data_IF_169751971704
#
_entry.id   IF_169751971704
#
_cell.length_a   1.000
_cell.length_b   1.000
_cell.length_c   1.000
_cell.angle_alpha   90.00
_cell.angle_beta   90.00
_cell.angle_gamma   90.00
#
_symmetry.space_group_name_H-M   'P 1'
#
loop_
_entity.id
_entity.type
_entity.pdbx_description
1 polymer ?
#
# COMPACT_ATOMS: atom_id res chain seq x y z
N UNK A 1 4.21 14.36 44.91
CA UNK A 1 3.08 14.18 43.83
C UNK A 1 2.94 14.44 42.87
N UNK A 2 3.53 13.63 41.86
CA UNK A 2 4.02 14.12 41.35
C UNK A 2 3.18 13.93 39.73
N UNK A 3 2.67 14.83 39.12
CA UNK A 3 1.64 15.31 38.24
C UNK A 3 1.81 13.61 37.27
N UNK A 4 0.58 12.84 37.14
CA UNK A 4 0.80 11.71 36.31
C UNK A 4 -0.41 12.05 35.27
N UNK A 5 -0.30 13.18 34.35
CA UNK A 5 -1.21 12.90 33.42
C UNK A 5 -0.17 13.66 32.35
N UNK A 6 0.61 12.38 31.67
CA UNK A 6 1.24 12.21 30.56
C UNK A 6 -0.18 11.85 29.57
N UNK A 7 -0.67 13.13 29.53
CA UNK A 7 -1.99 13.19 27.79
C UNK A 7 -1.21 12.62 26.90
N UNK A 8 -1.62 11.62 26.34
CA UNK A 8 -1.29 10.46 25.46
C UNK A 8 -1.59 11.37 23.96
N UNK A 9 -0.25 12.04 23.56
CA UNK A 9 -0.69 12.74 22.79
C UNK A 9 -0.63 12.22 21.57
N UNK A 10 -1.75 12.19 21.30
CA UNK A 10 -2.39 11.33 19.41
C UNK A 10 -0.93 11.05 18.36
N UNK A 11 -0.40 10.31 17.81
CA UNK A 11 0.81 10.11 17.20
C UNK A 11 -0.29 10.81 15.84
N UNK A 12 0.53 11.57 15.11
CA UNK A 12 0.01 12.97 14.16
C UNK A 12 1.07 12.93 13.30
N UNK A 13 1.25 11.29 13.34
CA UNK A 13 1.65 10.56 11.66
C UNK A 13 1.25 10.76 10.78
N UNK A 14 1.13 10.56 9.57
CA UNK A 14 0.21 10.17 7.92
C UNK A 14 0.73 8.70 8.54
N UNK A 15 -0.86 8.42 7.94
CA UNK A 15 -0.85 6.87 7.98
C UNK A 15 -0.79 5.92 6.33
N UNK A 16 0.64 4.66 6.65
CA UNK A 16 0.49 4.13 5.42
C UNK A 16 -0.41 3.24 5.54
N UNK A 17 -1.39 2.64 4.94
CA UNK A 17 -2.02 1.29 4.95
C UNK A 17 -1.02 0.86 3.84
N UNK A 18 -0.89 -0.63 4.75
CA UNK A 18 -0.46 -1.92 4.40
C UNK A 18 -1.65 -3.08 4.12
N UNK A 19 -2.62 -3.05 3.06
CA UNK A 19 -2.97 -4.04 2.53
C UNK A 19 -2.36 -5.56 1.90
N UNK A 20 -2.84 -6.44 2.58
CA UNK A 20 -2.89 -8.38 2.20
C UNK A 20 -3.71 -8.47 1.88
N UNK A 21 -4.30 -8.65 0.48
CA UNK A 21 -5.49 -8.95 0.26
C UNK A 21 -5.95 -10.26 -0.04
N UNK A 22 -5.24 -11.37 0.08
CA UNK A 22 -5.04 -13.12 -0.16
C UNK A 22 -5.59 -12.89 0.85
N UNK A 23 -6.06 -14.42 1.53
CA UNK A 23 -6.53 -14.41 2.74
C UNK A 23 -5.49 -15.37 2.69
N UNK A 24 -4.76 -15.92 4.21
CA UNK A 24 -3.81 -16.76 4.62
C UNK A 24 -2.69 -16.58 3.75
N UNK A 25 -2.33 -15.07 2.81
CA UNK A 25 -0.73 -15.24 2.80
C UNK A 25 -0.18 -15.28 3.67
N UNK A 26 1.53 -15.98 3.84
CA UNK A 26 2.88 -15.57 4.61
C UNK A 26 2.88 -13.63 5.05
N UNK A 27 2.53 -13.38 4.04
CA UNK A 27 3.00 -11.88 4.31
C UNK A 27 1.92 -11.18 5.03
N UNK A 28 0.65 -11.85 5.55
CA UNK A 28 -0.14 -11.15 6.61
C UNK A 28 0.49 -11.06 7.95
N UNK A 29 0.98 -12.55 7.87
CA UNK A 29 2.05 -12.89 9.42
C UNK A 29 3.20 -12.16 9.66
N UNK A 30 4.14 -12.08 8.62
CA UNK A 30 5.00 -11.03 8.24
C UNK A 30 5.22 -9.66 8.80
N UNK A 31 3.33 -9.52 8.01
CA UNK A 31 3.03 -7.76 8.58
C UNK A 31 2.85 -7.84 9.57
N UNK A 32 2.20 -8.90 10.25
CA UNK A 32 1.99 -8.68 11.68
C UNK A 32 3.61 -8.76 12.95
N UNK A 33 4.35 -9.39 12.49
CA UNK A 33 5.55 -9.08 13.08
C UNK A 33 5.86 -7.81 12.84
N UNK A 34 6.06 -7.31 12.08
CA UNK A 34 6.72 -5.96 11.76
C UNK A 34 5.92 -4.72 12.42
N UNK A 35 4.65 -5.17 12.11
CA UNK A 35 3.79 -3.83 13.15
C UNK A 35 3.45 -4.30 14.39
N UNK A 36 3.76 -5.56 14.94
CA UNK A 36 3.74 -5.72 16.38
C UNK A 36 5.03 -6.03 17.33
N UNK A 37 5.87 -5.36 16.24
CA UNK A 37 7.63 -5.27 16.79
C UNK A 37 7.46 -3.89 17.04
N UNK A 38 6.36 -2.75 16.55
CA UNK A 38 6.27 -1.79 17.43
C UNK A 38 6.90 -0.45 15.92
N UNK A 39 7.39 -1.26 15.04
CA UNK A 39 8.34 -0.61 13.93
C UNK A 39 7.64 0.10 12.58
N UNK A 40 7.56 1.80 12.88
CA UNK A 40 7.27 2.40 11.66
C UNK A 40 8.12 3.08 11.00
N UNK A 41 8.02 3.53 9.47
CA UNK A 41 8.49 4.14 8.62
C UNK A 41 8.72 5.64 9.57
N UNK A 42 10.32 5.99 9.74
CA UNK A 42 10.09 7.33 9.40
C UNK A 42 8.99 8.32 9.29
N UNK A 43 8.65 9.34 9.90
CA UNK A 43 8.12 10.19 10.23
C UNK A 43 5.95 9.74 9.34
N UNK A 44 6.19 8.31 9.34
CA UNK A 44 4.54 7.78 9.23
C UNK A 44 4.23 6.89 10.08
N UNK A 45 3.30 5.86 9.65
CA UNK A 45 3.17 5.05 10.73
C UNK A 45 2.15 3.71 9.40
N UNK A 46 2.63 2.57 10.10
CA UNK A 46 2.48 1.80 9.30
C UNK A 46 1.18 0.98 9.66
N UNK A 47 0.07 0.89 9.18
CA UNK A 47 -1.37 0.32 9.61
C UNK A 47 -1.67 -0.94 9.11
N UNK A 48 -1.96 -2.44 9.32
CA UNK A 48 -2.01 -3.23 8.48
C UNK A 48 -3.32 -3.23 8.58
N UNK A 49 -4.15 -4.04 7.01
CA UNK A 49 -5.27 -3.49 6.61
C UNK A 49 -5.50 -5.15 5.89
N UNK A 50 -6.68 -5.96 6.83
CA UNK A 50 -6.74 -7.60 6.56
C UNK A 50 -7.32 -8.12 5.28
N UNK A 51 -7.61 -9.36 5.08
CA UNK A 51 -8.03 -9.86 3.68
C UNK A 51 -9.49 -9.46 4.02
N UNK A 52 -10.27 -9.44 2.67
CA UNK A 52 -12.00 -9.52 2.61
C UNK A 52 -12.55 -9.81 1.21
N UNK A 53 -13.39 -9.72 1.03
CA UNK A 53 -14.21 -9.49 -0.35
C UNK A 53 -13.56 -8.06 -1.11
N UNK A 54 -13.41 -8.45 -1.77
CA UNK A 54 -12.29 -6.83 -3.12
C UNK A 54 -12.96 -5.81 -3.02
N UNK A 55 -14.60 -5.89 -3.24
CA UNK A 55 -15.10 -4.55 -3.39
C UNK A 55 -15.72 -4.65 -2.62
N UNK A 56 -15.28 -4.51 -0.95
CA UNK A 56 -15.53 -4.57 0.07
C UNK A 56 -14.25 -3.91 0.94
N UNK A 57 -13.77 -4.52 0.06
CA UNK A 57 -12.22 -3.71 0.47
C UNK A 57 -11.40 -2.93 -0.01
N UNK A 58 -12.05 -2.77 -1.60
CA UNK A 58 -11.71 -1.67 -2.26
C UNK A 58 -12.50 0.03 -1.59
N UNK A 59 -13.53 -0.66 -1.21
CA UNK A 59 -14.39 0.69 -0.86
C UNK A 59 -13.96 1.17 0.47
N UNK A 60 -13.45 0.30 1.51
CA UNK A 60 -12.55 0.53 2.83
C UNK A 60 -11.71 1.29 2.67
N UNK A 61 -11.02 0.59 1.98
CA UNK A 61 -9.58 1.63 1.48
C UNK A 61 -9.41 2.90 0.89
N UNK A 62 -10.80 3.44 0.08
CA UNK A 62 -10.96 4.29 -0.78
C UNK A 62 -11.38 5.56 0.40
N UNK A 63 -12.65 5.18 1.35
CA UNK A 63 -12.84 5.35 2.70
C UNK A 63 -12.03 5.97 3.86
N UNK A 64 -10.84 5.07 3.73
CA UNK A 64 -9.56 5.71 4.56
C UNK A 64 -8.92 6.41 3.71
N UNK A 65 -8.46 6.31 2.41
CA UNK A 65 -7.84 7.42 2.19
C UNK A 65 -8.26 9.08 2.10
N UNK A 66 -9.66 9.26 2.21
CA UNK A 66 -10.53 10.08 2.20
C UNK A 66 -10.23 10.79 3.55
N UNK A 67 -9.60 10.03 4.31
CA UNK A 67 -9.47 10.77 5.60
C UNK A 67 -7.83 11.46 5.96
N UNK A 68 -7.75 12.77 6.75
CA UNK A 68 -6.74 13.31 6.62
C UNK A 68 -5.55 13.08 6.89
N UNK A 69 -5.65 11.93 8.15
CA UNK A 69 -4.15 10.97 8.61
C UNK A 69 -3.75 9.87 7.66
N UNK A 70 -4.19 9.98 6.60
CA UNK A 70 -4.18 8.42 5.70
C UNK A 70 -4.05 8.67 4.06
N UNK A 71 -2.51 8.87 3.75
CA UNK A 71 -2.22 9.68 3.00
C UNK A 71 -1.65 8.37 1.88
N UNK A 72 -1.56 7.33 2.37
CA UNK A 72 -0.96 6.05 0.81
C UNK A 72 -1.84 4.49 1.87
N UNK A 73 -1.72 3.96 0.57
CA UNK A 73 -2.36 2.34 0.26
C UNK A 73 -0.74 1.50 -0.52
N UNK A 74 0.05 1.04 0.38
CA UNK A 74 0.62 -0.56 -0.09
C UNK A 74 -0.33 -1.68 -0.20
N UNK A 75 -0.60 -1.91 -1.13
CA UNK A 75 -1.17 -3.60 -1.60
C UNK A 75 -0.18 -4.44 -1.78
N UNK A 76 -0.57 -5.51 -1.16
CA UNK A 76 0.56 -6.54 -1.26
C UNK A 76 -0.39 -7.69 -1.44
N UNK A 77 0.55 -8.49 -2.94
CA UNK A 77 -0.19 -9.87 -3.05
C UNK A 77 0.51 -10.76 -4.16
N UNK A 78 0.55 -11.53 -4.30
CA UNK A 78 1.41 -12.79 -5.11
C UNK A 78 1.53 -12.14 -6.21
N UNK A 79 2.94 -13.18 -6.98
CA UNK A 79 3.50 -13.04 -8.02
C UNK A 79 4.09 -14.73 -8.60
N UNK A 80 3.24 -14.99 -9.58
CA UNK A 80 3.66 -16.13 -9.98
C UNK A 80 4.61 -16.04 -11.66
N UNK A 81 4.42 -14.99 -11.81
CA UNK A 81 5.02 -14.85 -12.98
C UNK A 81 6.80 -13.81 -13.15
N UNK A 82 6.99 -13.95 -11.77
CA UNK A 82 8.72 -13.67 -11.65
C UNK A 82 8.99 -14.64 -10.21
N UNK A 83 10.01 -14.20 -9.91
CA UNK A 83 11.22 -14.95 -8.99
C UNK A 83 11.51 -13.41 -8.55
N UNK A 84 11.27 -12.54 -8.95
CA UNK A 84 11.42 -11.29 -8.08
C UNK A 84 10.55 -10.36 -7.50
N UNK A 85 10.76 -9.35 -6.96
CA UNK A 85 9.66 -8.57 -6.25
C UNK A 85 9.36 -7.66 -7.85
N UNK A 86 8.01 -7.18 -8.20
CA UNK A 86 7.18 -6.46 -8.83
C UNK A 86 6.20 -5.41 -8.48
N UNK A 87 6.63 -4.08 -8.65
CA UNK A 87 5.93 -3.16 -8.45
C UNK A 87 5.14 -2.61 -9.81
N UNK A 88 3.69 -3.00 -9.69
CA UNK A 88 3.03 -2.66 -10.80
C UNK A 88 2.21 -1.28 -10.68
N UNK A 89 2.86 -1.11 -12.16
CA UNK A 89 2.59 0.51 -12.65
C UNK A 89 1.17 1.14 -12.92
N UNK A 90 0.52 -0.05 -13.23
CA UNK A 90 -0.97 0.49 -13.83
C UNK A 90 -1.56 -0.80 -13.49
N UNK A 91 -2.88 -0.49 -13.57
CA UNK A 91 -4.38 -1.26 -13.69
C UNK A 91 -4.93 -0.70 -14.61
N UNK A 92 -5.57 -1.62 -15.34
CA UNK A 92 -6.88 -1.24 -16.23
C UNK A 92 -7.95 -1.77 -15.75
N UNK A 93 -9.29 -0.74 -16.46
CA UNK A 93 -10.75 -0.82 -16.40
C UNK A 93 -10.84 -2.15 -16.24
N UNK A 94 -11.14 -3.43 -15.43
CA UNK A 94 -11.17 -4.79 -15.85
C UNK A 94 -12.64 -5.30 -14.27
N UNK A 95 -13.14 -5.95 -14.64
CA UNK A 95 -13.54 -6.63 -13.30
C UNK A 95 -12.81 -7.78 -13.40
N UNK A 96 -12.92 -8.28 -11.65
CA UNK A 96 -12.46 -9.13 -11.06
C UNK A 96 -12.53 -10.57 -11.87
N UNK A 97 -13.46 -11.04 -12.37
CA UNK A 97 -13.49 -12.52 -13.57
C UNK A 97 -12.53 -11.95 -15.18
N UNK A 98 -12.61 -11.07 -15.35
CA UNK A 98 -12.24 -10.45 -16.28
C UNK A 98 -13.10 -10.36 -17.46
N UNK A 99 -12.34 -9.97 -18.72
CA UNK A 99 -13.26 -10.09 -19.83
C UNK A 99 -14.69 -8.88 -20.02
N UNK A 100 -14.84 -7.97 -19.36
CA UNK A 100 -15.64 -6.95 -18.85
C UNK A 100 -14.99 -5.77 -18.45
N UNK A 101 -15.37 -4.67 -18.77
CA UNK A 101 -15.19 -3.07 -18.42
C UNK A 101 -15.60 -3.14 -16.82
N UNK A 102 -14.94 -3.03 -16.19
CA UNK A 102 -15.88 -2.59 -14.59
C UNK A 102 -16.32 -1.08 -14.45
N UNK A 103 -15.72 -0.42 -15.15
CA UNK A 103 -16.24 1.29 -15.29
C UNK A 103 -16.70 1.43 -16.78
N UNK A 104 -18.30 1.80 -17.42
CA UNK A 104 -18.36 2.40 -18.70
C UNK A 104 -17.86 3.77 -19.07
N UNK A 105 -17.56 4.61 -17.75
CA UNK A 105 -17.31 5.82 -17.84
C UNK A 105 -16.00 6.39 -17.08
N UNK A 106 -15.44 5.61 -16.55
CA UNK A 106 -14.09 5.45 -15.71
C UNK A 106 -12.80 5.57 -16.92
N UNK A 107 -11.93 6.01 -17.00
CA UNK A 107 -10.38 5.99 -17.72
C UNK A 107 -10.26 4.13 -18.15
N UNK A 108 -9.35 3.62 -19.04
CA UNK A 108 -9.52 2.70 -19.74
C UNK A 108 -8.20 1.83 -18.44
N UNK A 109 -7.59 2.80 -17.93
CA UNK A 109 -6.20 2.60 -17.05
C UNK A 109 -5.93 3.47 -16.13
N UNK A 110 -5.71 3.27 -14.51
CA UNK A 110 -5.10 4.35 -14.12
C UNK A 110 -4.00 3.82 -13.95
N UNK A 111 -3.04 4.18 -13.25
CA UNK A 111 -1.13 5.05 -13.23
C UNK A 111 -1.19 4.73 -11.58
N UNK A 112 -0.15 3.52 -11.15
CA UNK A 112 0.06 3.75 -9.41
C UNK A 112 0.28 5.51 -9.21
N UNK A 113 0.52 5.66 -8.01
CA UNK A 113 0.86 7.14 -7.91
C UNK A 113 2.32 7.33 -6.56
N UNK A 114 2.20 6.10 -6.44
CA UNK A 114 3.64 5.44 -5.55
C UNK A 114 4.38 5.26 -5.90
N UNK A 115 5.71 5.80 -5.35
CA UNK A 115 7.35 6.15 -6.12
C UNK A 115 7.81 5.19 -6.18
N UNK A 116 7.42 4.20 -7.99
CA UNK A 116 7.78 3.09 -8.03
C UNK A 116 9.34 2.69 -8.28
N UNK A 117 10.12 4.27 -8.85
CA UNK A 117 11.68 4.18 -9.17
C UNK A 117 12.10 3.66 -7.75
N UNK A 118 11.57 4.78 -6.83
CA UNK A 118 12.54 4.54 -5.47
C UNK A 118 12.18 3.22 -4.70
N UNK A 119 11.20 2.62 -5.07
CA UNK A 119 10.88 1.49 -4.47
C UNK A 119 11.78 0.34 -4.55
N UNK A 120 11.88 0.00 -6.08
CA UNK A 120 12.24 -1.00 -6.74
C UNK A 120 14.13 -0.64 -6.77
N UNK A 121 14.56 0.50 -6.35
CA UNK A 121 15.99 1.05 -6.25
C UNK A 121 16.69 0.49 -4.96
N UNK A 122 15.43 0.96 -3.60
CA UNK A 122 15.57 0.77 -2.52
C UNK A 122 15.68 -0.88 -2.32
N UNK A 123 14.55 -1.94 -3.10
CA UNK A 123 14.69 -3.12 -2.38
C UNK A 123 16.14 -3.50 -3.05
N UNK A 124 16.28 -3.27 -4.31
CA UNK A 124 17.49 -3.93 -4.83
C UNK A 124 19.03 -3.54 -4.16
N UNK A 125 19.08 -2.13 -3.59
CA UNK A 125 19.94 -1.93 -2.74
C UNK A 125 19.83 -2.85 -1.95
N UNK A 126 18.84 -2.90 -0.96
CA UNK A 126 18.47 -4.38 0.18
C UNK A 126 19.25 -5.62 0.00
N UNK A 127 19.15 -5.93 -1.10
CA UNK A 127 19.87 -6.92 -2.01
C UNK A 127 18.78 -7.92 -2.39
N UNK A 128 17.68 -7.09 -2.53
CA UNK A 128 16.22 -7.90 -3.61
C UNK A 128 15.66 -7.70 -4.73
N UNK A 129 15.94 -9.08 -5.85
CA UNK A 129 15.67 -8.55 -6.89
C UNK A 129 14.33 -8.00 -7.18
N UNK A 130 14.13 -6.92 -7.66
CA UNK A 130 13.30 -5.98 -7.70
C UNK A 130 13.06 -5.43 -9.28
N UNK A 131 11.85 -5.37 -9.96
CA UNK A 131 11.52 -4.44 -10.90
C UNK A 131 10.34 -3.82 -11.07
N UNK A 132 9.73 -3.19 -12.12
CA UNK A 132 8.34 -2.79 -11.97
C UNK A 132 7.84 -3.26 -13.46
N UNK A 133 6.71 -3.52 -13.31
CA UNK A 133 5.90 -4.05 -14.48
C UNK A 133 4.41 -3.44 -14.91
N UNK A 134 4.19 -3.14 -15.45
CA UNK A 134 2.94 -2.68 -16.40
C UNK A 134 1.45 -3.71 -16.39
N UNK A 135 1.89 -4.96 -16.29
CA UNK A 135 1.42 -6.22 -16.31
C UNK A 135 0.37 -6.67 -14.82
N UNK A 136 -0.55 -6.79 -15.19
CA UNK A 136 -1.77 -7.41 -14.03
C UNK A 136 -1.36 -8.86 -14.06
N UNK A 137 -1.79 -9.17 -12.67
CA UNK A 137 -2.21 -11.10 -12.61
C UNK A 137 -3.57 -11.43 -13.02
N UNK A 138 -4.20 -12.57 -12.84
CA UNK A 138 -4.77 -12.82 -12.76
C UNK A 138 -5.51 -13.41 -11.38
N UNK A 139 -6.12 -11.93 -10.65
CA UNK A 139 -6.13 -12.15 -9.06
C UNK A 139 -6.57 -10.64 -8.66
N UNK A 140 -6.64 -10.43 -7.50
CA UNK A 140 -7.58 -9.53 -6.93
C UNK A 140 -7.35 -7.89 -7.18
N UNK A 141 -5.50 -8.26 -7.18
CA UNK A 141 -4.49 -7.10 -7.12
C UNK A 141 -5.07 -6.24 -8.00
N UNK A 142 -4.40 -6.52 -9.11
CA UNK A 142 -5.17 -5.37 -10.41
C UNK A 142 -6.48 -4.58 -10.10
N UNK A 143 -7.04 -5.22 -9.97
CA UNK A 143 -8.90 -4.61 -10.06
C UNK A 143 -8.75 -3.88 -8.64
N UNK A 144 -8.09 -4.22 -7.42
CA UNK A 144 -8.16 -3.79 -6.19
C UNK A 144 -7.26 -1.73 -6.69
N UNK A 145 -6.36 -2.21 -7.15
CA UNK A 145 -5.65 -0.72 -7.84
C UNK A 145 -6.63 0.09 -8.32
N UNK A 146 -7.03 -0.52 -9.38
CA UNK A 146 -7.71 0.06 -10.41
C UNK A 146 -9.00 1.06 -9.77
N UNK A 147 -9.73 0.37 -8.98
CA UNK A 147 -11.02 0.61 -7.68
C UNK A 147 -10.42 2.15 -7.09
N UNK A 148 -9.52 1.75 -6.21
CA UNK A 148 -8.88 2.97 -5.53
C UNK A 148 -8.17 4.08 -6.15
N UNK A 149 -6.92 3.90 -7.45
CA UNK A 149 -6.88 4.63 -8.12
C UNK A 149 -7.90 5.66 -8.75
N UNK A 150 -9.15 5.02 -8.89
CA UNK A 150 -10.09 6.03 -9.79
C UNK A 150 -11.19 6.43 -8.58
N UNK A 151 -10.90 6.38 -7.51
CA UNK A 151 -11.36 6.67 -6.41
C UNK A 151 -11.03 7.79 -5.78
N UNK A 152 -9.89 8.17 -5.86
CA UNK A 152 -9.22 9.13 -5.32
C UNK A 152 -9.77 10.48 -5.89
N UNK A 153 -9.40 11.56 -4.65
CA UNK A 153 -10.07 12.55 -4.55
C UNK A 153 -9.08 13.52 -5.49
N UNK A 154 -9.79 14.59 -6.33
CA UNK A 154 -8.78 15.45 -7.13
C UNK A 154 -9.00 16.74 -6.22
N UNK A 155 -7.61 16.44 -5.96
CA UNK A 155 -6.71 17.05 -4.62
C UNK A 155 -5.28 17.21 -5.26
N UNK A 156 -4.92 18.55 -4.14
CA UNK A 156 -3.42 19.04 -5.40
C UNK A 156 -1.95 17.96 -4.29
N UNK A 157 -2.42 17.20 -3.39
CA UNK A 157 -2.16 16.03 -2.54
C UNK A 157 -2.18 15.19 -3.33
N UNK A 158 -1.88 14.22 -3.89
CA UNK A 158 -2.81 12.98 -4.31
C UNK A 158 -2.11 11.66 -3.80
N UNK A 159 -2.97 10.83 -3.02
CA UNK A 159 -2.60 9.77 -2.18
C UNK A 159 -1.64 9.27 -2.21
N UNK A 160 -0.29 8.52 -2.18
CA UNK A 160 0.38 7.40 -2.80
C UNK A 160 -0.47 6.09 -2.67
N UNK A 161 -0.61 5.90 -3.66
CA UNK A 161 -1.11 3.77 -3.58
C UNK A 161 -0.22 3.22 -4.78
N UNK A 162 0.14 2.30 -4.15
CA UNK A 162 0.66 1.33 -4.96
C UNK A 162 0.77 -0.20 -4.73
N UNK A 163 1.00 -0.97 -5.87
CA UNK A 163 1.17 -2.54 -5.64
C UNK A 163 2.13 -3.32 -5.52
N UNK A 164 2.89 -4.13 -4.45
CA UNK A 164 4.22 -4.95 -4.83
C UNK A 164 3.47 -5.80 -4.77
N UNK A 165 4.24 -6.95 -5.64
CA UNK A 165 3.75 -8.31 -5.68
C UNK A 165 5.51 -8.71 -5.65
N UNK A 166 5.18 -9.49 -4.76
CA UNK A 166 5.76 -10.54 -3.93
C UNK A 166 5.94 -12.30 -4.91
N UNK A 167 7.10 -12.26 -4.69
CA UNK A 167 7.42 -13.60 -5.24
C UNK A 167 7.13 -14.87 -4.41
N UNK A 168 6.63 -15.90 -4.77
CA UNK A 168 5.91 -16.94 -3.76
C UNK A 168 6.44 -17.78 -2.97
N UNK A 169 7.84 -17.62 -3.89
CA UNK A 169 8.84 -18.52 -3.12
C UNK A 169 9.89 -17.94 -2.24
N UNK A 170 9.61 -16.36 -1.61
CA UNK A 170 10.61 -15.52 -1.32
C UNK A 170 9.87 -16.18 0.60
N UNK A 171 11.21 -16.31 1.35
CA UNK A 171 11.47 -16.32 2.37
C UNK A 171 11.27 -15.28 3.31
N UNK A 172 10.21 -15.37 4.71
CA UNK A 172 9.60 -14.75 5.58
C UNK A 172 10.62 -13.24 5.89
N UNK A 173 11.84 -13.55 6.22
CA UNK A 173 13.13 -12.06 6.12
C UNK A 173 13.05 -11.26 5.46
N UNK A 174 13.15 -11.96 4.20
CA UNK A 174 13.08 -11.05 2.80
C UNK A 174 12.01 -10.64 2.40
N UNK A 175 10.73 -11.10 2.91
CA UNK A 175 9.43 -10.35 2.66
C UNK A 175 9.30 -9.07 3.71
N UNK A 176 9.69 -9.67 5.01
CA UNK A 176 9.71 -8.71 6.47
C UNK A 176 10.53 -7.60 5.59
N UNK A 177 11.84 -7.41 5.37
CA UNK A 177 12.77 -6.67 4.86
C UNK A 177 11.88 -5.49 3.38
N UNK A 178 11.38 -6.50 2.55
CA UNK A 178 10.70 -5.37 1.22
C UNK A 178 10.15 -4.62 1.47
N UNK A 179 8.93 -5.71 2.64
CA UNK A 179 7.59 -4.44 3.23
C UNK A 179 8.17 -3.35 4.15
N UNK A 180 9.28 -3.19 4.65
CA UNK A 180 9.49 -2.12 5.65
C UNK A 180 10.23 -1.03 4.45
N UNK A 181 10.95 -1.62 3.93
CA UNK A 181 11.56 -0.43 2.70
C UNK A 181 10.95 -0.42 1.53
N UNK A 182 9.80 -0.57 1.25
CA UNK A 182 8.87 -0.15 0.69
C UNK A 182 7.61 0.73 0.97
N UNK A 183 7.69 0.61 2.11
CA UNK A 183 6.94 1.65 3.14
C UNK A 183 7.69 2.78 3.75
N UNK A 184 8.80 2.49 3.95
CA UNK A 184 9.80 3.33 3.84
C UNK A 184 10.38 4.48 2.59
N UNK A 185 10.00 4.01 1.61
CA UNK A 185 10.20 4.57 0.31
C UNK A 185 9.22 5.54 0.00
N UNK A 186 8.02 4.85 0.37
CA UNK A 186 6.73 5.74 0.40
C UNK A 186 6.43 6.60 1.31
N UNK A 187 7.18 6.36 2.42
CA UNK A 187 6.70 6.98 3.62
C UNK A 187 7.62 9.18 3.56
N UNK A 188 8.78 8.61 2.50
CA UNK A 188 9.68 9.98 2.28
C UNK A 188 8.73 10.95 1.36
N UNK A 189 7.84 10.34 0.82
CA UNK A 189 6.93 11.01 -0.54
C UNK A 189 5.97 11.69 0.15
N UNK A 190 5.46 10.92 1.58
CA UNK A 190 3.99 12.02 2.21
C UNK A 190 4.38 13.57 2.74
N UNK A 191 3.29 13.98 2.11
CA UNK A 191 3.34 15.58 2.81
C UNK A 191 2.88 15.48 3.96
N UNK A 192 3.93 16.29 4.85
CA UNK A 192 3.59 16.15 6.62
C UNK A 192 1.89 16.82 7.11
N UNK A 193 1.38 16.26 7.79
CA UNK A 193 -0.53 16.81 7.87
C UNK A 193 -0.07 18.09 8.66
N UNK A 194 -1.30 18.59 7.96
CA UNK A 194 -1.36 20.20 8.29
C UNK A 194 -1.31 20.26 9.95
N UNK A 195 -0.51 21.15 10.39
CA UNK A 195 -0.65 21.58 11.82
C UNK A 195 -2.07 22.30 11.75
N UNK A 196 -2.51 21.55 12.41
CA UNK A 196 -4.42 22.31 13.47
C UNK A 196 -3.88 23.31 14.58
N UNK A 197 -4.10 24.40 13.80
CA UNK A 197 -4.13 25.54 14.63
C UNK A 197 -5.29 25.38 15.60
N UNK A 198 -4.68 25.11 16.31
CA UNK A 198 -5.36 25.37 17.81
C UNK A 198 -6.17 26.90 17.96
N UNK A 199 -7.30 26.45 17.38
CA UNK A 199 -7.90 28.16 17.53
C UNK A 199 -8.76 28.28 18.92
#
# INVERSE_FOLDING_TARGET
MLDTLAETNPDRRPAILVCVYEPDDPAWVALGDVTSTGWNPAGARALPIGTGDPEALAEHLSARLAQVDCCAVLLVGRTRRSNGFRLQMRAENRVLAGGAKLSSTGPAMARATAPVAEIVRDLTDAGLAADATSEGEDDAGSYLLYRILTALPDAADAPAVGLLRVPTTIDPESLRTALRTATSAMARHLSPLPRTRLS
#
